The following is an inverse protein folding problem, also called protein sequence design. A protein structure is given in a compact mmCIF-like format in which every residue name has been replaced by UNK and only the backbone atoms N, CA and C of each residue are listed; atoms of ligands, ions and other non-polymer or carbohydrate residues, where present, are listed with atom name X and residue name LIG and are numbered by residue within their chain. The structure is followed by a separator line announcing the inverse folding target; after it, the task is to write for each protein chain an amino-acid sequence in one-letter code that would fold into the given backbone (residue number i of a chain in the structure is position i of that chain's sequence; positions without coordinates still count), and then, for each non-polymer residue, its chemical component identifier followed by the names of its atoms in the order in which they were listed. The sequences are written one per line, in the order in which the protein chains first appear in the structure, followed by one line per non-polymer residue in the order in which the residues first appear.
data_IF_853239720741
#
_entry.id   IF_853239720741
#
_cell.length_a   1.000
_cell.length_b   1.000
_cell.length_c   1.000
_cell.angle_alpha   90.00
_cell.angle_beta   90.00
_cell.angle_gamma   90.00
#
_symmetry.space_group_name_H-M   'P 1'
#
loop_
_entity.id
_entity.type
_entity.pdbx_description
1 polymer ?
#
# COMPACT_ATOMS: atom_id res chain seq x y z
N UNK A 1 -12.97 32.12 9.80
CA UNK A 1 -12.44 31.02 10.57
C UNK A 1 -11.81 30.12 10.33
N UNK A 2 -10.20 29.94 10.16
CA UNK A 2 -9.22 29.20 8.94
C UNK A 2 -8.78 28.19 9.93
N UNK A 3 -9.11 26.78 9.36
CA UNK A 3 -8.82 25.85 10.10
C UNK A 3 -6.38 26.39 10.47
N UNK A 4 -6.45 26.52 11.38
CA UNK A 4 -4.62 26.90 11.62
C UNK A 4 -4.03 25.93 10.53
N UNK A 5 -2.71 27.04 9.94
CA UNK A 5 -2.38 26.72 9.28
C UNK A 5 -1.06 25.67 9.43
N UNK A 6 -1.54 24.23 9.62
CA UNK A 6 -0.91 23.13 9.94
C UNK A 6 -0.73 21.94 8.49
N UNK A 7 0.45 22.22 8.36
CA UNK A 7 1.27 21.51 7.39
C UNK A 7 2.01 19.95 7.26
N UNK A 8 2.04 19.39 6.50
CA UNK A 8 2.64 17.72 7.03
C UNK A 8 3.29 17.51 5.25
N UNK A 9 4.46 17.26 5.91
CA UNK A 9 5.56 16.77 4.86
C UNK A 9 6.15 15.30 5.17
N UNK A 10 5.64 14.07 4.04
CA UNK A 10 4.81 14.22 3.18
C UNK A 10 3.66 14.44 3.29
N UNK A 11 2.27 14.58 2.97
CA UNK A 11 1.21 14.89 2.99
C UNK A 11 0.30 13.47 3.12
N UNK A 12 1.18 12.56 2.64
CA UNK A 12 0.68 11.00 2.46
C UNK A 12 2.16 10.40 2.90
N UNK A 13 2.33 9.37 3.82
CA UNK A 13 3.14 8.59 3.58
C UNK A 13 3.09 6.82 3.41
N UNK A 14 3.72 6.40 2.26
CA UNK A 14 3.55 5.19 1.81
C UNK A 14 4.91 4.61 1.87
N UNK A 15 4.90 3.27 3.11
CA UNK A 15 6.10 2.62 3.70
C UNK A 15 6.29 1.03 3.60
N UNK A 16 7.48 0.71 3.27
CA UNK A 16 7.32 -0.70 3.39
C UNK A 16 7.48 -1.41 4.81
N UNK A 17 6.47 -2.19 4.74
CA UNK A 17 6.38 -2.92 6.43
C UNK A 17 8.36 -2.92 6.46
N UNK A 18 8.34 -2.57 8.07
CA UNK A 18 9.60 -2.82 8.68
C UNK A 18 10.40 -1.71 8.29
N UNK A 19 10.59 -0.79 6.93
CA UNK A 19 11.09 0.09 6.88
C UNK A 19 11.20 1.70 7.58
N UNK A 20 12.10 2.40 8.14
CA UNK A 20 11.97 3.32 8.70
C UNK A 20 10.98 4.63 8.20
N UNK A 21 10.33 5.45 8.73
CA UNK A 21 9.72 6.43 7.85
C UNK A 21 9.67 7.81 9.12
N UNK A 22 9.55 8.96 8.71
CA UNK A 22 9.36 10.48 9.25
C UNK A 22 8.44 11.02 8.19
N UNK A 23 7.65 12.17 8.79
CA UNK A 23 7.06 12.83 8.59
C UNK A 23 7.42 14.41 9.55
N UNK A 24 7.20 15.45 8.73
CA UNK A 24 7.26 17.00 9.16
C UNK A 24 5.96 17.37 9.19
N UNK A 25 5.80 18.10 10.50
CA UNK A 25 4.06 18.64 10.50
C UNK A 25 4.75 20.43 10.84
N UNK A 26 4.29 21.42 10.36
CA UNK A 26 4.32 22.34 10.10
C UNK A 26 3.65 23.39 10.55
N UNK A 27 3.98 24.93 11.18
CA UNK A 27 2.97 25.72 10.69
C UNK A 27 3.74 27.41 11.23
N UNK A 28 2.13 28.17 10.86
CA UNK A 28 2.85 29.68 10.26
C UNK A 28 2.25 30.52 11.53
N UNK A 29 1.49 29.48 12.43
CA UNK A 29 0.26 30.14 13.52
C UNK A 29 0.80 30.63 14.85
N UNK A 30 1.18 31.89 15.40
CA UNK A 30 1.44 32.07 16.73
C UNK A 30 0.78 30.36 17.84
N UNK A 31 1.35 29.66 18.53
CA UNK A 31 0.79 28.84 19.27
C UNK A 31 1.81 28.74 20.43
N UNK A 32 1.28 28.29 21.72
CA UNK A 32 1.37 27.88 22.45
C UNK A 32 2.29 26.57 23.24
N UNK A 33 2.50 25.86 22.28
CA UNK A 33 2.84 24.25 21.67
C UNK A 33 2.50 23.46 20.33
N UNK A 34 3.21 22.64 20.16
CA UNK A 34 3.00 21.87 18.76
C UNK A 34 3.43 20.23 19.02
N UNK A 35 3.02 19.22 18.96
CA UNK A 35 3.48 17.69 19.25
C UNK A 35 2.95 16.91 17.96
N UNK A 36 3.04 15.63 18.09
CA UNK A 36 2.58 14.38 17.50
C UNK A 36 2.59 13.41 18.11
N UNK A 37 0.86 12.97 18.18
CA UNK A 37 0.39 11.92 19.24
C UNK A 37 0.36 10.43 17.94
N UNK A 38 1.11 9.36 18.76
CA UNK A 38 1.19 8.38 17.93
C UNK A 38 1.48 6.69 18.91
N UNK A 39 0.90 5.78 18.56
CA UNK A 39 1.11 4.67 19.21
C UNK A 39 2.74 4.10 18.82
N UNK A 40 2.85 4.38 17.93
CA UNK A 40 4.07 4.29 17.46
C UNK A 40 5.62 5.52 17.17
N UNK A 41 6.89 5.23 17.47
CA UNK A 41 7.58 6.11 17.51
C UNK A 41 8.09 7.51 18.50
N UNK A 42 8.68 8.04 18.17
CA UNK A 42 8.99 8.98 19.26
C UNK A 42 7.84 10.25 19.67
N UNK A 43 7.04 10.70 20.29
CA UNK A 43 6.15 11.12 20.17
C UNK A 43 7.10 12.68 21.12
N UNK A 44 7.68 14.03 20.77
CA UNK A 44 7.54 14.95 21.29
C UNK A 44 6.55 16.17 21.13
N UNK A 45 6.38 16.57 22.62
CA UNK A 45 5.53 17.62 22.33
C UNK A 45 6.64 19.26 22.46
N UNK A 46 6.50 19.93 22.24
CA UNK A 46 7.63 21.15 22.26
C UNK A 46 6.64 22.23 22.91
N UNK A 47 6.90 23.11 23.49
CA UNK A 47 6.42 23.89 24.14
C UNK A 47 7.40 25.40 23.72
N UNK A 48 7.06 26.30 23.69
CA UNK A 48 7.68 27.56 23.07
C UNK A 48 6.93 27.99 21.59
N UNK A 49 7.20 29.27 21.58
CA UNK A 49 6.65 30.16 20.60
C UNK A 49 7.53 30.11 19.10
N UNK A 50 9.22 29.10 19.66
CA UNK A 50 10.33 29.55 18.29
C UNK A 50 10.27 28.19 17.54
N UNK A 51 9.74 26.81 17.99
CA UNK A 51 9.51 25.69 17.06
C UNK A 51 8.13 25.22 16.18
N UNK A 52 8.25 26.04 14.91
CA UNK A 52 7.24 26.08 13.72
C UNK A 52 7.94 24.56 13.07
N UNK A 53 8.20 23.85 13.50
CA UNK A 53 8.08 22.23 12.46
C UNK A 53 8.96 21.55 13.53
N UNK A 54 8.38 20.41 13.40
CA UNK A 54 8.43 18.74 14.27
C UNK A 54 8.72 18.18 13.44
N UNK A 55 9.05 17.22 13.29
CA UNK A 55 8.87 15.73 13.35
C UNK A 55 9.11 14.52 13.79
N UNK A 56 7.63 13.67 13.49
CA UNK A 56 7.49 12.57 13.73
C UNK A 56 8.42 11.42 13.00
N UNK A 57 9.00 10.24 13.33
CA UNK A 57 9.81 9.89 13.17
C UNK A 57 9.73 8.08 14.04
N UNK A 58 9.82 6.96 13.08
CA UNK A 58 9.78 5.60 13.57
C UNK A 58 10.75 4.74 12.78
N UNK A 59 11.94 4.07 13.40
CA UNK A 59 13.01 3.63 13.11
C UNK A 59 13.01 2.14 12.17
N UNK A 60 11.43 2.14 12.39
CA UNK A 60 11.01 0.54 12.01
C UNK A 60 9.46 0.57 12.36
N UNK A 61 8.62 0.44 11.31
CA UNK A 61 7.06 0.43 11.19
C UNK A 61 7.18 -1.16 11.27
N UNK A 62 6.29 -1.64 11.91
CA UNK A 62 5.70 -3.11 12.37
C UNK A 62 4.22 -3.01 12.40
N UNK A 63 3.58 -1.60 12.10
CA UNK A 63 2.10 -1.62 12.97
C UNK A 63 1.62 -1.01 11.56
N UNK A 64 0.90 -2.24 10.60
CA UNK A 64 -0.16 -2.04 10.10
C UNK A 64 -1.07 -0.93 9.89
N UNK A 65 -1.72 -0.86 11.22
CA UNK A 65 -2.92 0.55 11.32
C UNK A 65 -2.20 1.65 12.17
N UNK A 66 -2.06 2.71 10.84
CA UNK A 66 -1.00 3.77 12.39
C UNK A 66 -1.73 4.93 11.75
N UNK A 67 -1.80 5.81 12.60
CA UNK A 67 -2.77 6.74 12.64
C UNK A 67 -1.81 7.90 13.12
N UNK A 68 -0.70 9.02 13.20
CA UNK A 68 -0.16 9.42 13.62
C UNK A 68 -1.25 11.25 13.48
N UNK A 69 -0.91 11.74 14.50
CA UNK A 69 -2.00 12.58 14.38
C UNK A 69 -0.69 13.77 14.57
N UNK A 70 -0.26 15.06 14.10
CA UNK A 70 0.41 16.25 14.35
C UNK A 70 -0.62 16.77 14.74
N UNK A 71 -0.66 17.82 15.81
CA UNK A 71 -1.67 18.65 16.73
C UNK A 71 -0.71 20.12 17.19
N UNK A 72 -1.47 21.23 17.28
CA UNK A 72 -1.20 22.49 17.49
C UNK A 72 -2.25 23.16 18.78
N UNK A 73 -1.53 23.47 20.02
CA UNK A 73 -2.46 24.89 20.56
C UNK A 73 -2.33 26.11 20.54
N UNK A 74 -3.61 26.73 19.62
CA UNK A 74 -3.14 28.12 19.38
C UNK A 74 -4.22 29.18 20.54
N UNK A 75 -4.24 30.50 20.23
CA UNK A 75 -5.00 30.98 21.00
C UNK A 75 -6.83 31.23 20.57
N UNK A 76 -7.15 30.21 19.44
CA UNK A 76 -8.37 30.12 19.11
C UNK A 76 -8.91 28.51 19.43
N UNK A 77 -7.94 27.84 20.25
CA UNK A 77 -8.24 26.21 20.10
C UNK A 77 -7.38 25.84 19.48
N UNK A 78 -7.24 24.26 20.23
CA UNK A 78 -6.50 23.18 19.08
C UNK A 78 -7.03 22.62 18.38
N UNK A 79 -5.88 22.35 17.58
CA UNK A 79 -6.12 21.92 15.80
C UNK A 79 -5.35 21.60 15.29
N UNK A 80 -5.30 20.14 14.77
CA UNK A 80 -4.94 19.20 14.23
C UNK A 80 -5.31 18.57 12.92
N UNK A 81 -3.75 17.47 12.46
CA UNK A 81 -4.09 17.04 11.33
C UNK A 81 -3.56 15.50 10.96
N UNK A 82 -4.22 14.52 10.84
CA UNK A 82 -3.94 13.34 10.55
C UNK A 82 -2.99 13.02 9.61
N UNK A 83 -1.90 12.40 9.49
CA UNK A 83 -0.78 11.83 8.38
C UNK A 83 -1.84 10.07 8.29
N UNK A 84 -2.42 10.39 6.96
CA UNK A 84 -2.90 8.99 6.11
C UNK A 84 -1.27 8.48 5.97
N UNK A 85 -1.18 6.94 6.62
CA UNK A 85 -0.11 6.25 6.36
C UNK A 85 -0.48 4.99 5.65
N UNK A 86 -0.10 4.77 4.82
CA UNK A 86 -0.23 3.45 3.70
C UNK A 86 0.90 2.38 4.31
N UNK A 87 1.19 1.18 4.83
CA UNK A 87 2.00 0.20 5.60
C UNK A 87 1.43 -0.73 4.17
N UNK A 88 3.49 -1.22 3.35
CA UNK A 88 2.34 -2.25 2.46
C UNK A 88 3.88 -2.54 2.49
N UNK A 89 3.31 -4.08 1.84
CA UNK A 89 4.08 -5.48 1.58
C UNK A 89 3.70 -6.39 0.40
N UNK A 90 4.74 -6.00 -0.71
CA UNK A 90 5.01 -6.85 -1.62
C UNK A 90 5.03 -8.42 -1.30
N UNK A 91 4.18 -8.90 -2.75
CA UNK A 91 4.08 -10.75 -2.46
C UNK A 91 5.13 -11.47 -2.06
N UNK A 92 4.88 -12.39 -1.21
CA UNK A 92 6.06 -13.19 -0.91
C UNK A 92 6.04 -14.52 -2.32
N UNK A 93 5.32 -14.58 -2.66
CA UNK A 93 5.08 -15.41 -4.17
C UNK A 93 4.11 -15.21 -5.11
N UNK A 94 4.17 -15.38 -6.23
CA UNK A 94 3.05 -15.47 -7.13
C UNK A 94 3.25 -16.55 -7.75
N UNK A 95 2.35 -16.98 -7.81
CA UNK A 95 2.27 -18.84 -8.83
C UNK A 95 1.04 -18.61 -9.49
N UNK A 96 0.83 -19.64 -10.65
CA UNK A 96 0.31 -20.03 -11.26
C UNK A 96 0.30 -21.45 -10.91
N UNK A 97 -1.44 -22.30 -10.65
CA UNK A 97 -1.38 -23.51 -10.63
C UNK A 97 -2.88 -23.61 -11.41
N UNK A 98 -2.85 -25.60 -11.37
CA UNK A 98 -4.41 -25.86 -12.17
C UNK A 98 -4.95 -26.34 -11.01
N UNK A 99 -6.35 -25.99 -10.91
CA UNK A 99 -7.63 -26.48 -10.38
C UNK A 99 -7.48 -28.28 -10.68
N UNK A 100 -7.48 -28.86 -9.50
CA UNK A 100 -7.96 -30.12 -9.69
C UNK A 100 -7.57 -30.95 -10.94
N UNK A 101 -6.36 -30.46 -11.72
CA UNK A 101 -5.76 -31.42 -12.85
C UNK A 101 -4.47 -31.19 -12.57
N UNK A 102 -3.94 -32.55 -13.03
CA UNK A 102 -2.25 -32.82 -12.93
C UNK A 102 -2.15 -33.15 -14.33
N UNK A 103 -2.95 -33.71 -15.46
CA UNK A 103 -2.76 -34.00 -16.42
C UNK A 103 -2.64 -33.33 -17.62
N UNK A 104 -2.14 -33.81 -19.14
CA UNK A 104 -2.15 -32.80 -19.97
C UNK A 104 -3.56 -32.14 -20.23
N UNK A 105 -2.54 -30.97 -20.70
CA UNK A 105 -4.32 -30.00 -21.08
C UNK A 105 -5.10 -30.18 -22.39
N UNK A 106 -6.26 -30.55 -22.64
CA UNK A 106 -6.77 -30.81 -23.71
C UNK A 106 -7.54 -29.93 -24.20
N UNK A 107 -7.38 -29.74 -26.06
CA UNK A 107 -8.31 -28.94 -26.79
C UNK A 107 -9.91 -29.16 -26.68
N UNK A 108 -10.33 -27.99 -26.81
CA UNK A 108 -11.56 -27.39 -26.01
C UNK A 108 -12.13 -28.00 -24.74
N UNK A 109 -11.70 -28.68 -24.13
CA UNK A 109 -11.88 -28.89 -22.42
C UNK A 109 -11.75 -27.52 -21.38
N UNK A 110 -12.51 -27.33 -20.75
CA UNK A 110 -12.36 -26.19 -19.88
C UNK A 110 -11.50 -26.42 -18.64
N UNK A 111 -10.75 -25.23 -18.49
CA UNK A 111 -9.56 -25.65 -17.17
C UNK A 111 -9.90 -24.30 -16.37
N UNK A 112 -9.66 -24.53 -14.89
CA UNK A 112 -9.62 -23.35 -14.44
C UNK A 112 -7.92 -23.30 -13.43
N UNK A 113 -7.63 -22.58 -14.09
CA UNK A 113 -6.25 -21.92 -13.25
C UNK A 113 -6.13 -21.02 -12.11
N UNK A 114 -5.34 -20.72 -11.19
CA UNK A 114 -5.36 -20.17 -10.37
C UNK A 114 -4.19 -19.21 -10.09
N UNK A 115 -4.06 -17.82 -9.96
CA UNK A 115 -2.78 -17.18 -9.22
C UNK A 115 -3.07 -16.90 -8.11
N UNK A 116 -2.21 -17.56 -7.40
CA UNK A 116 -2.11 -17.65 -6.22
C UNK A 116 -0.97 -16.40 -5.38
N UNK A 117 -1.37 -15.79 -5.04
CA UNK A 117 -0.63 -14.60 -4.24
C UNK A 117 -0.45 -14.53 -2.60
N UNK A 118 0.58 -14.45 -2.37
CA UNK A 118 0.86 -14.94 -0.49
C UNK A 118 1.68 -13.72 -0.27
N UNK A 119 0.64 -13.51 1.04
CA UNK A 119 1.21 -12.43 1.94
C UNK A 119 1.11 -10.77 1.22
N UNK A 120 0.17 -10.90 0.63
CA UNK A 120 0.45 -9.23 0.07
C UNK A 120 -0.28 -8.04 1.24
N UNK A 121 0.25 -7.33 0.89
CA UNK A 121 -1.14 -5.94 2.12
C UNK A 121 -0.60 -4.53 1.31
N UNK A 122 -1.49 -3.80 1.38
CA UNK A 122 -2.65 -4.12 1.65
C UNK A 122 -3.93 -4.35 0.43
N UNK A 123 -4.84 -5.18 0.80
CA UNK A 123 -5.47 -5.65 -0.32
C UNK A 123 -6.09 -4.64 -1.30
N UNK A 124 -6.82 -3.38 -0.84
CA UNK A 124 -7.52 -2.33 -1.60
C UNK A 124 -6.75 -1.97 -2.33
N UNK A 125 -5.35 -1.98 -2.86
CA UNK A 125 -4.87 -1.07 -3.44
C UNK A 125 -4.46 -2.49 -4.74
N UNK A 126 -4.23 -3.82 -4.80
CA UNK A 126 -3.78 -5.22 -5.08
C UNK A 126 -4.60 -4.84 -7.06
N UNK A 127 -4.00 -5.29 -7.58
CA UNK A 127 -4.49 -5.78 -9.00
C UNK A 127 -3.94 -6.95 -9.21
N UNK A 128 -4.32 -7.79 -9.28
CA UNK A 128 -3.70 -9.24 -9.83
C UNK A 128 -4.27 -9.23 -11.96
N UNK A 129 -3.31 -9.31 -12.69
CA UNK A 129 -3.59 -9.23 -14.33
C UNK A 129 -2.52 -10.68 -14.53
N UNK A 130 -4.09 -11.09 -15.71
CA UNK A 130 -3.63 -12.52 -15.91
C UNK A 130 -2.89 -12.12 -17.57
N UNK A 131 -2.32 -12.99 -18.01
CA UNK A 131 -1.54 -12.89 -19.59
C UNK A 131 -1.30 -14.19 -20.01
N UNK A 132 -1.48 -14.23 -21.08
CA UNK A 132 -1.46 -15.50 -22.33
C UNK A 132 -0.15 -15.19 -23.33
N UNK A 133 1.23 -15.07 -22.71
CA UNK A 133 2.36 -14.78 -23.69
C UNK A 133 2.57 -13.27 -23.03
N UNK A 134 2.56 -12.54 -24.25
CA UNK A 134 2.22 -10.75 -23.60
C UNK A 134 0.87 -10.41 -23.65
N UNK A 135 -0.23 -10.71 -24.11
CA UNK A 135 -1.19 -10.15 -24.15
C UNK A 135 -2.23 -10.60 -22.83
N UNK A 136 -2.44 -9.21 -22.39
CA UNK A 136 -3.48 -9.51 -20.95
C UNK A 136 -4.69 -10.04 -21.67
N UNK A 137 -5.36 -11.12 -20.36
CA UNK A 137 -6.59 -12.16 -20.68
C UNK A 137 -7.44 -11.52 -19.82
N UNK A 138 -6.98 -11.49 -19.01
CA UNK A 138 -8.12 -10.91 -17.83
C UNK A 138 -7.20 -10.25 -16.53
N UNK A 139 -8.00 -9.20 -15.57
CA UNK A 139 -7.49 -8.73 -14.23
C UNK A 139 -8.43 -8.73 -13.37
N UNK A 140 -8.05 -8.82 -11.78
CA UNK A 140 -8.72 -8.48 -11.23
C UNK A 140 -8.51 -7.30 -10.42
N UNK A 141 -9.36 -6.48 -9.65
CA UNK A 141 -9.06 -5.48 -8.50
C UNK A 141 -9.63 -5.88 -7.17
N UNK A 142 -9.52 -5.33 -6.18
CA UNK A 142 -9.91 -5.78 -4.55
C UNK A 142 -10.64 -4.31 -3.77
N UNK A 143 -11.37 -4.82 -3.26
CA UNK A 143 -12.35 -3.46 -2.67
C UNK A 143 -11.73 -3.53 -0.72
N UNK A 144 -11.81 -4.74 -1.10
CA UNK A 144 -11.44 -4.98 0.56
C UNK A 144 -10.29 -4.56 1.44
N UNK A 145 -10.45 -3.73 2.72
CA UNK A 145 -9.89 -2.55 3.73
C UNK A 145 -8.86 -3.29 4.12
N UNK A 146 -8.22 -5.06 3.80
CA UNK A 146 -7.34 -5.52 4.75
C UNK A 146 -6.56 -4.82 4.60
N UNK A 147 -5.98 -4.02 5.79
CA UNK A 147 -4.82 -3.59 5.90
C UNK A 147 -2.89 -4.57 6.22
N UNK A 148 -3.71 -5.97 6.66
CA UNK A 148 -2.73 -6.83 7.16
C UNK A 148 -2.26 -7.82 5.71
N UNK A 149 -1.02 -8.59 5.75
CA UNK A 149 -1.29 -9.68 4.81
C UNK A 149 -1.96 -10.74 4.81
N UNK A 150 -2.30 -10.78 3.33
CA UNK A 150 -3.38 -11.80 3.36
C UNK A 150 -2.90 -12.45 1.94
N UNK A 151 -3.40 -13.97 1.99
CA UNK A 151 -3.40 -14.75 0.48
C UNK A 151 -4.70 -14.72 -0.34
N UNK A 152 -4.28 -14.73 -1.39
CA UNK A 152 -5.57 -14.44 -2.37
C UNK A 152 -5.21 -15.42 -3.68
N UNK A 153 -6.39 -15.70 -3.94
CA UNK A 153 -6.60 -16.75 -5.25
C UNK A 153 -6.85 -16.48 -6.24
N UNK A 154 -6.75 -16.23 -7.39
CA UNK A 154 -7.79 -15.27 -8.50
C UNK A 154 -7.91 -16.31 -9.89
N UNK A 155 -8.85 -16.53 -10.35
CA UNK A 155 -9.72 -18.02 -10.96
C UNK A 155 -8.88 -17.49 -12.56
N UNK A 156 -8.60 -18.12 -12.82
CA UNK A 156 -9.07 -17.37 -14.76
C UNK A 156 -9.84 -19.08 -15.46
N UNK A 157 -10.71 -18.83 -16.24
CA UNK A 157 -11.23 -19.75 -16.87
C UNK A 157 -10.32 -20.15 -18.27
N UNK A 158 -10.11 -20.97 -18.82
CA UNK A 158 -9.16 -21.16 -20.19
C UNK A 158 -9.83 -22.54 -20.97
N UNK A 159 -10.20 -22.26 -22.41
CA UNK A 159 -10.75 -23.52 -23.11
C UNK A 159 -9.80 -23.47 -24.59
N UNK A 160 -8.89 -24.00 -23.96
CA UNK A 160 -7.64 -23.91 -24.88
C UNK A 160 -7.94 -24.53 -26.65
N UNK A 161 -7.09 -23.87 -27.34
CA UNK A 161 -7.26 -24.42 -28.93
C UNK A 161 -6.01 -25.40 -29.35
N UNK A 162 -6.14 -25.75 -30.93
CA UNK A 162 -4.74 -25.87 -31.10
C UNK A 162 -3.46 -25.44 -31.67
N UNK A 163 -3.78 -23.32 -31.27
CA UNK A 163 -2.98 -22.50 -31.77
C UNK A 163 -2.53 -22.12 -30.08
N UNK A 164 -3.24 -22.68 -29.19
CA UNK A 164 -2.56 -22.63 -27.81
C UNK A 164 -1.49 -23.46 -27.39
N UNK A 165 -0.88 -24.20 -28.61
CA UNK A 165 0.00 -25.34 -27.99
C UNK A 165 1.38 -24.43 -27.70
N UNK A 166 2.11 -24.93 -26.44
CA UNK A 166 3.11 -23.87 -26.23
C UNK A 166 2.52 -22.96 -25.29
N UNK A 167 1.61 -22.18 -24.98
CA UNK A 167 1.13 -21.04 -24.74
C UNK A 167 1.64 -20.84 -23.21
N UNK A 168 2.27 -20.14 -22.86
CA UNK A 168 2.42 -19.80 -21.08
C UNK A 168 1.42 -19.21 -21.04
N UNK A 169 0.73 -19.45 -19.18
CA UNK A 169 -0.21 -18.30 -18.65
C UNK A 169 1.01 -17.61 -17.67
N UNK A 170 1.17 -16.47 -17.05
CA UNK A 170 1.63 -15.93 -16.61
C UNK A 170 0.48 -15.11 -15.72
N UNK A 171 0.65 -14.68 -13.89
CA UNK A 171 -0.21 -13.52 -13.66
C UNK A 171 1.04 -13.09 -12.66
N UNK A 172 0.37 -11.55 -12.78
CA UNK A 172 1.30 -10.30 -12.64
C UNK A 172 0.83 -9.72 -10.78
N UNK A 173 0.73 -9.77 -9.99
CA UNK A 173 0.56 -8.99 -8.36
C UNK A 173 1.27 -8.01 -8.48
N UNK A 174 0.47 -6.70 -8.85
CA UNK A 174 0.33 -5.16 -8.47
C UNK A 174 -0.30 -4.37 -7.03
N UNK A 175 0.46 -3.38 -6.63
CA UNK A 175 -0.21 -2.67 -5.68
C UNK A 175 -0.09 -1.06 -6.16
N UNK A 176 -1.10 -0.44 -6.63
CA UNK A 176 -1.16 0.31 -6.87
C UNK A 176 -1.19 1.65 -5.62
N UNK A 177 -0.20 2.47 -5.53
CA UNK A 177 0.00 3.10 -4.54
C UNK A 177 0.09 4.52 -4.21
N UNK A 178 -0.13 5.09 -5.66
CA UNK A 178 0.23 6.32 -5.62
C UNK A 178 1.20 6.82 -5.85
N UNK A 179 1.79 8.16 -6.21
CA UNK A 179 2.91 8.61 -6.49
C UNK A 179 3.74 8.70 -5.51
N UNK A 180 3.66 8.54 -4.19
CA UNK A 180 4.38 8.33 -3.08
C UNK A 180 4.89 7.14 -2.93
N UNK A 181 4.25 6.09 -4.01
CA UNK A 181 4.44 4.64 -3.51
C UNK A 181 5.96 4.39 -4.37
N UNK A 182 6.34 3.20 -4.21
CA UNK A 182 7.97 3.06 -4.90
C UNK A 182 7.82 2.93 -6.64
N UNK A 183 8.77 4.31 -7.12
CA UNK A 183 8.41 3.91 -8.52
C UNK A 183 9.07 2.50 -9.17
N UNK A 184 8.75 2.35 -9.99
CA UNK A 184 9.34 1.25 -11.12
C UNK A 184 10.24 1.65 -11.63
N UNK A 185 11.59 0.55 -11.56
CA UNK A 185 13.18 1.22 -12.23
C UNK A 185 12.86 1.73 -13.42
N UNK A 186 13.65 2.78 -13.36
CA UNK A 186 13.53 3.61 -14.59
C UNK A 186 14.44 2.70 -15.97
N UNK A 187 14.22 2.30 -16.54
CA UNK A 187 14.98 1.77 -18.13
C UNK A 187 15.91 2.55 -18.48
N UNK A 188 16.74 2.74 -18.34
CA UNK A 188 18.03 3.30 -18.68
C UNK A 188 18.71 2.20 -20.03
#
# INVERSE_FOLDING_TARGET
MSCSDLELSPPKAVVRFEDPVSANCSTSTKHYGMGWEAHVGKTKFCHYNDVNVITWNVTSLTDWVIEPICYVNAADGQHNKTLSVIVYKTPDSVSVSYVNHTDPVMEKTQYELQCNTKNIAPLQYLSVRWYKGQNLVDSQTFTDDSKTPVNVSVPLLITPSRADDGAQYRCEAELDLGAEGPQPPTTG
#
